data_IF_610988027730
#
_entry.id   IF_610988027730
#
_cell.length_a   1.000
_cell.length_b   1.000
_cell.length_c   1.000
_cell.angle_alpha   90.00
_cell.angle_beta   90.00
_cell.angle_gamma   90.00
#
_symmetry.space_group_name_H-M   'P 1'
#
loop_
_entity.id
_entity.type
_entity.pdbx_description
1 polymer ?
#
# COMPACT_ATOMS: atom_id res chain seq x y z
N UNK A 1 -9.74 19.62 23.09
CA UNK A 1 -9.68 19.37 21.39
C UNK A 1 -10.50 18.88 21.29
N UNK A 2 -11.64 19.49 20.13
CA UNK A 2 -12.75 18.93 19.88
C UNK A 2 -12.57 18.85 17.94
N UNK A 3 -14.08 18.06 17.38
CA UNK A 3 -13.72 18.13 16.28
C UNK A 3 -14.17 19.21 15.26
N UNK A 4 -14.67 20.09 16.14
CA UNK A 4 -15.01 21.48 15.22
C UNK A 4 -14.27 22.03 15.27
N UNK A 5 -12.54 22.12 16.17
CA UNK A 5 -11.94 22.69 15.78
C UNK A 5 -10.91 21.94 14.79
N UNK A 6 -10.91 20.60 14.91
CA UNK A 6 -10.55 20.35 13.76
C UNK A 6 -10.91 20.77 11.93
N UNK A 7 -11.86 20.41 12.23
CA UNK A 7 -12.60 21.28 11.04
C UNK A 7 -12.28 22.95 10.45
N UNK A 8 -12.11 23.52 12.08
CA UNK A 8 -11.27 24.69 11.79
C UNK A 8 -10.46 24.93 11.25
N UNK A 9 -9.37 24.25 11.68
CA UNK A 9 -7.73 24.27 11.34
C UNK A 9 -7.48 23.88 9.40
N UNK A 10 -8.52 23.22 9.45
CA UNK A 10 -8.79 22.52 7.96
C UNK A 10 -9.63 23.27 7.00
N UNK A 11 -10.04 23.91 7.69
CA UNK A 11 -10.54 25.36 6.71
C UNK A 11 -9.74 26.29 6.47
N UNK A 12 -9.06 26.65 7.79
CA UNK A 12 -8.11 27.95 7.63
C UNK A 12 -6.81 27.39 6.62
N UNK A 13 -6.42 26.07 7.09
CA UNK A 13 -4.98 25.36 5.93
C UNK A 13 -5.51 25.55 4.14
N UNK A 14 -6.89 24.82 4.03
CA UNK A 14 -7.43 25.09 2.58
C UNK A 14 -7.47 26.59 2.29
N UNK A 15 -8.00 27.53 2.61
CA UNK A 15 -8.16 28.78 2.57
C UNK A 15 -6.72 30.09 2.52
N UNK A 16 -6.28 29.19 3.20
CA UNK A 16 -5.00 30.51 3.34
C UNK A 16 -5.14 31.86 4.07
N UNK A 17 -6.48 31.41 4.71
CA UNK A 17 -6.65 33.00 5.03
C UNK A 17 -7.92 32.95 5.88
N UNK A 18 -8.02 33.04 7.32
CA UNK A 18 -9.07 33.67 8.62
C UNK A 18 -10.35 33.82 8.31
N UNK A 19 -10.21 35.14 7.60
CA UNK A 19 -11.29 35.71 7.02
C UNK A 19 -12.31 34.81 6.15
N UNK A 20 -11.50 34.20 5.01
CA UNK A 20 -12.16 33.35 3.99
C UNK A 20 -12.22 32.12 4.50
N UNK A 21 -12.25 31.55 5.41
CA UNK A 21 -11.91 30.16 6.62
C UNK A 21 -13.58 30.80 6.79
N UNK A 22 -13.46 31.74 7.82
CA UNK A 22 -14.61 32.19 8.79
C UNK A 22 -16.01 32.01 7.56
N UNK A 23 -15.80 32.60 6.76
CA UNK A 23 -17.28 33.32 5.94
C UNK A 23 -17.50 31.74 5.03
N UNK A 24 -16.34 30.91 4.75
CA UNK A 24 -17.08 29.46 4.26
C UNK A 24 -17.48 28.33 5.37
N UNK A 25 -17.57 28.87 6.53
CA UNK A 25 -18.00 28.18 8.00
C UNK A 25 -19.00 29.26 8.65
N UNK A 26 -19.41 30.06 8.05
CA UNK A 26 -20.90 30.66 8.42
C UNK A 26 -20.28 31.38 10.00
N UNK A 27 -19.69 31.43 10.44
CA UNK A 27 -18.96 31.99 11.76
C UNK A 27 -18.39 33.27 11.84
N UNK A 28 -18.46 33.93 12.58
CA UNK A 28 -17.44 35.74 12.65
C UNK A 28 -15.86 34.66 13.06
N UNK A 29 -15.59 35.89 12.33
CA UNK A 29 -13.91 35.87 12.19
C UNK A 29 -13.25 35.65 13.50
N UNK A 30 -13.55 36.17 14.58
CA UNK A 30 -13.45 36.59 15.85
C UNK A 30 -13.42 35.03 16.68
N UNK A 31 -14.45 34.31 16.58
CA UNK A 31 -15.01 33.17 17.11
C UNK A 31 -13.95 32.18 16.45
N UNK A 32 -13.93 31.80 15.02
CA UNK A 32 -13.11 30.96 14.08
C UNK A 32 -11.32 31.49 15.11
N UNK A 33 -10.74 32.86 15.00
CA UNK A 33 -9.21 33.06 15.84
C UNK A 33 -9.16 32.40 16.68
N UNK A 34 -10.04 32.47 17.79
CA UNK A 34 -10.23 32.19 19.41
C UNK A 34 -10.11 30.77 19.62
N UNK A 35 -11.26 29.65 18.31
CA UNK A 35 -10.98 28.55 18.54
C UNK A 35 -9.69 27.90 18.10
N UNK A 36 -9.00 28.33 17.25
CA UNK A 36 -7.66 27.82 16.77
C UNK A 36 -6.54 28.53 17.54
N UNK A 37 -6.39 29.35 18.11
CA UNK A 37 -5.45 29.80 19.97
C UNK A 37 -6.08 29.05 20.72
N UNK A 38 -7.47 28.98 21.21
CA UNK A 38 -7.45 28.11 22.15
C UNK A 38 -6.86 26.32 21.62
N UNK A 39 -7.03 25.59 20.82
CA UNK A 39 -6.45 24.45 20.24
C UNK A 39 -4.81 24.77 20.03
N UNK A 40 -4.03 25.71 19.76
CA UNK A 40 -2.84 25.91 19.57
C UNK A 40 -2.30 26.02 20.40
N UNK A 41 -2.71 26.50 21.59
CA UNK A 41 -2.69 26.93 23.51
C UNK A 41 -2.39 25.33 24.44
N UNK A 42 -3.89 24.58 24.18
CA UNK A 42 -3.61 23.44 24.91
C UNK A 42 -2.43 22.56 23.55
N UNK A 43 -2.59 22.08 22.75
CA UNK A 43 -1.35 21.53 22.31
C UNK A 43 -0.20 22.26 22.27
N UNK A 44 0.24 22.76 23.13
CA UNK A 44 1.65 23.99 23.01
C UNK A 44 2.21 24.20 21.63
N UNK A 45 1.36 23.60 20.64
CA UNK A 45 2.18 24.32 19.12
C UNK A 45 1.34 25.43 18.57
N UNK A 46 2.38 25.74 17.84
CA UNK A 46 1.36 26.94 16.74
C UNK A 46 1.70 26.40 15.21
N UNK A 47 0.04 26.05 14.52
CA UNK A 47 -0.46 25.16 13.70
C UNK A 47 -0.06 26.05 12.93
N UNK A 48 -0.58 27.43 13.16
CA UNK A 48 -0.13 28.62 11.51
C UNK A 48 1.02 29.91 12.03
N UNK A 49 1.11 30.48 11.15
CA UNK A 49 1.88 31.83 11.62
C UNK A 49 1.11 32.72 10.34
N UNK A 50 1.26 34.31 10.99
CA UNK A 50 0.45 35.04 9.61
C UNK A 50 1.70 35.53 9.18
N UNK A 51 1.54 35.59 7.60
CA UNK A 51 2.87 36.66 6.69
C UNK A 51 1.53 37.74 6.33
N UNK A 52 2.81 38.24 5.17
CA UNK A 52 1.82 39.31 4.44
C UNK A 52 1.50 38.29 3.15
N UNK A 53 1.09 37.36 2.96
CA UNK A 53 0.75 36.22 2.23
C UNK A 53 -0.38 35.87 3.19
N UNK A 54 -1.02 36.05 3.75
CA UNK A 54 -2.28 35.34 4.41
C UNK A 54 -1.41 33.86 5.67
N UNK A 55 -2.34 33.20 6.65
CA UNK A 55 -1.83 31.94 7.18
C UNK A 55 -1.07 30.89 6.31
N UNK A 56 0.03 30.73 6.70
CA UNK A 56 0.81 29.71 6.53
C UNK A 56 0.86 28.68 7.65
N UNK A 57 1.28 26.83 7.01
CA UNK A 57 1.27 26.25 8.18
C UNK A 57 2.88 26.54 8.85
N UNK A 58 2.93 26.08 10.27
CA UNK A 58 4.68 25.59 10.16
C UNK A 58 4.74 24.22 9.96
N UNK A 59 5.72 23.81 10.48
CA UNK A 59 6.17 22.08 10.14
C UNK A 59 5.53 21.31 11.38
N UNK A 60 5.15 21.75 12.64
CA UNK A 60 4.61 20.90 13.33
C UNK A 60 2.79 21.35 12.75
N UNK A 61 2.46 22.62 12.97
CA UNK A 61 1.01 22.75 11.63
C UNK A 61 1.12 21.39 10.41
N UNK A 62 1.80 21.36 9.49
CA UNK A 62 1.74 20.64 8.86
C UNK A 62 1.62 19.03 9.24
N UNK A 63 2.58 18.55 10.25
CA UNK A 63 2.04 16.96 10.61
C UNK A 63 0.48 17.06 11.25
N UNK A 64 0.08 18.28 11.99
CA UNK A 64 -1.15 18.36 12.70
C UNK A 64 -1.81 18.13 12.02
N UNK A 65 -2.26 18.87 10.95
CA UNK A 65 -3.18 19.26 10.03
C UNK A 65 -3.13 17.63 9.10
N UNK A 66 -1.95 16.84 9.17
CA UNK A 66 -2.44 15.42 8.68
C UNK A 66 -3.60 14.47 9.25
N UNK A 67 -3.02 14.69 10.42
CA UNK A 67 -3.48 13.81 11.25
C UNK A 67 -5.08 13.87 11.82
N UNK A 68 -5.15 15.86 11.64
CA UNK A 68 -6.45 16.18 11.73
C UNK A 68 -7.62 15.84 10.20
N UNK A 69 -6.82 15.78 9.05
CA UNK A 69 -7.57 15.37 8.43
C UNK A 69 -8.04 13.88 8.19
N UNK A 70 -7.42 13.08 8.50
CA UNK A 70 -7.44 11.60 9.34
C UNK A 70 -8.58 11.79 9.97
N UNK A 71 -8.73 12.08 10.89
CA UNK A 71 -9.74 12.19 12.23
C UNK A 71 -10.96 12.81 11.64
N UNK A 72 -11.31 13.99 10.34
CA UNK A 72 -12.14 14.10 10.42
C UNK A 72 -13.07 13.07 9.33
N UNK A 73 -11.76 12.22 8.31
CA UNK A 73 -12.37 11.42 7.03
C UNK A 73 -13.23 10.26 8.09
N UNK A 74 -12.42 9.89 9.52
CA UNK A 74 -13.35 8.83 10.15
C UNK A 74 -14.59 9.42 10.56
N UNK A 75 -14.28 10.62 11.16
CA UNK A 75 -15.52 11.45 11.99
C UNK A 75 -16.97 11.12 10.35
N UNK A 76 -16.77 11.83 9.08
CA UNK A 76 -17.64 11.59 8.63
C UNK A 76 -17.90 10.54 7.73
N UNK A 77 -17.07 9.32 8.03
CA UNK A 77 -17.86 7.87 7.39
C UNK A 77 -18.31 6.95 8.78
N UNK A 78 -18.38 7.89 9.76
CA UNK A 78 -19.07 7.33 11.17
C UNK A 78 -20.50 7.87 10.86
N UNK A 79 -20.78 9.07 10.52
CA UNK A 79 -21.88 9.78 10.44
C UNK A 79 -22.56 8.90 9.39
N UNK A 80 -22.08 9.32 8.08
CA UNK A 80 -22.84 8.66 6.73
C UNK A 80 -22.90 7.07 7.28
N UNK A 81 -22.50 6.30 7.76
CA UNK A 81 -22.44 4.68 7.93
C UNK A 81 -23.90 5.10 8.88
N UNK A 82 -24.04 5.58 9.99
CA UNK A 82 -24.81 5.32 11.28
C UNK A 82 -26.20 6.81 11.28
N UNK A 83 -26.08 7.90 10.36
CA UNK A 83 -26.58 8.88 10.79
C UNK A 83 -27.86 8.87 9.13
N UNK A 84 -26.89 8.45 7.81
CA UNK A 84 -27.43 8.49 7.18
C UNK A 84 -27.77 7.32 6.17
N UNK A 85 -28.79 6.42 7.18
CA UNK A 85 -29.00 5.08 6.88
C UNK A 85 -29.23 4.48 5.35
N UNK A 86 -29.11 5.73 4.67
CA UNK A 86 -30.13 5.38 2.99
C UNK A 86 -28.90 4.96 2.16
N UNK A 87 -27.79 5.56 2.17
CA UNK A 87 -26.85 5.72 0.80
C UNK A 87 -24.81 5.41 1.27
N UNK A 88 -25.03 4.73 2.33
CA UNK A 88 -23.70 4.71 2.35
C UNK A 88 -22.76 4.27 1.95
N UNK A 89 -22.02 4.67 0.81
CA UNK A 89 -21.04 3.76 -0.01
C UNK A 89 -20.41 2.73 1.02
N UNK A 90 -20.19 1.66 0.42
CA UNK A 90 -19.57 0.81 1.01
C UNK A 90 -17.69 1.00 0.78
N UNK A 91 -16.68 1.24 1.93
CA UNK A 91 -15.51 1.50 1.75
C UNK A 91 -14.90 0.04 2.22
N UNK A 92 -13.58 0.04 1.45
CA UNK A 92 -12.70 -0.98 1.51
C UNK A 92 -11.54 -0.55 0.92
N UNK A 93 -10.35 -0.80 2.03
CA UNK A 93 -8.99 -0.09 1.50
C UNK A 93 -8.23 -1.45 1.85
N UNK A 94 -6.65 -1.73 0.71
CA UNK A 94 -5.62 -2.65 0.62
C UNK A 94 -5.10 -2.19 0.53
N UNK A 95 -3.50 -2.30 1.36
CA UNK A 95 -2.12 -1.97 0.85
C UNK A 95 -1.37 -3.48 0.33
N UNK A 96 -0.97 -2.72 -0.46
CA UNK A 96 0.32 -4.50 -1.11
C UNK A 96 1.13 -3.72 -1.64
N UNK A 97 2.52 -4.86 -1.67
CA UNK A 97 3.48 -5.00 -2.21
C UNK A 97 2.78 -5.20 -3.87
N UNK A 98 3.48 -4.71 -4.99
CA UNK A 98 3.28 -5.01 -6.07
C UNK A 98 2.78 -6.17 -7.04
N UNK A 99 1.68 -6.80 -6.23
CA UNK A 99 1.28 -7.96 -6.52
C UNK A 99 0.01 -8.24 -7.75
N UNK A 100 -0.01 -9.09 -8.82
CA UNK A 100 -1.03 -8.30 -9.46
C UNK A 100 -2.55 -9.80 -9.22
N UNK A 101 -1.77 -10.57 -8.41
CA UNK A 101 -3.04 -11.44 -8.15
C UNK A 101 -3.55 -10.81 -6.85
N UNK A 102 -2.88 -10.08 -6.02
CA UNK A 102 -3.88 -8.83 -5.05
C UNK A 102 -4.82 -8.05 -5.87
N UNK A 103 -4.40 -7.44 -7.12
CA UNK A 103 -5.47 -6.39 -7.65
C UNK A 103 -6.46 -7.16 -8.17
N UNK A 104 -6.00 -9.04 -8.88
CA UNK A 104 -6.96 -9.64 -8.90
C UNK A 104 -8.22 -9.90 -8.49
N UNK A 105 -7.43 -10.57 -6.99
CA UNK A 105 -8.67 -10.96 -6.00
C UNK A 105 -9.76 -9.34 -5.82
N UNK A 106 -9.28 -8.32 -6.01
CA UNK A 106 -9.86 -6.59 -5.42
C UNK A 106 -10.91 -6.46 -6.83
N UNK A 107 -10.29 -7.26 -8.10
CA UNK A 107 -11.09 -6.68 -9.23
C UNK A 107 -12.81 -8.00 -9.03
N UNK A 108 -12.34 -9.43 -8.95
CA UNK A 108 -13.06 -9.86 -8.23
C UNK A 108 -14.15 -9.93 -7.30
N UNK A 109 -13.71 -9.27 -6.42
CA UNK A 109 -14.30 -8.29 -4.98
C UNK A 109 -15.22 -7.28 -5.64
N UNK A 110 -15.07 -6.24 -6.24
CA UNK A 110 -16.33 -5.23 -6.52
C UNK A 110 -16.91 -5.47 -7.59
N UNK A 111 -16.48 -6.96 -8.77
CA UNK A 111 -17.35 -7.38 -9.40
C UNK A 111 -18.56 -8.12 -8.96
N UNK A 112 -18.50 -9.06 -7.48
CA UNK A 112 -19.61 -9.90 -6.71
C UNK A 112 -19.86 -9.15 -5.68
N UNK A 113 -19.59 -7.69 -5.17
CA UNK A 113 -19.98 -7.23 -3.89
C UNK A 113 -19.84 -5.87 -4.23
N UNK A 114 -19.42 -4.79 -5.16
CA UNK A 114 -19.35 -3.58 -5.10
C UNK A 114 -20.75 -2.85 -5.22
N UNK A 115 -21.48 -3.43 -5.80
CA UNK A 115 -22.86 -2.75 -5.50
C UNK A 115 -23.15 -1.88 -6.24
N UNK A 116 -24.34 -0.72 -5.76
CA UNK A 116 -24.47 0.51 -6.57
C UNK A 116 -23.47 1.88 -6.42
N UNK A 117 -23.01 1.50 -5.29
CA UNK A 117 -22.21 2.82 -4.45
C UNK A 117 -21.33 2.08 -3.76
N UNK A 118 -19.87 2.42 -4.04
CA UNK A 118 -18.62 2.12 -3.54
C UNK A 118 -17.72 3.41 -3.48
N UNK A 119 -16.77 3.23 -2.48
CA UNK A 119 -15.16 3.77 -2.75
C UNK A 119 -13.94 2.91 -2.10
N UNK A 120 -13.56 2.05 -2.83
CA UNK A 120 -12.88 0.89 -2.81
C UNK A 120 -11.28 1.44 -3.29
N UNK A 121 -10.14 1.33 -2.26
CA UNK A 121 -9.60 1.73 -2.75
C UNK A 121 -8.03 0.48 -2.64
N UNK A 122 -7.18 0.63 -3.79
CA UNK A 122 -6.42 -0.68 -3.29
C UNK A 122 -4.80 0.40 -3.83
N UNK A 123 -3.95 0.15 -3.23
CA UNK A 123 -2.57 0.93 -2.90
C UNK A 123 -1.63 -0.51 -2.88
N UNK A 124 -0.90 0.08 -4.14
CA UNK A 124 0.44 -0.61 -4.32
C UNK A 124 1.20 0.24 -3.91
N UNK A 125 2.01 -0.21 -2.78
CA UNK A 125 3.33 0.70 -2.15
C UNK A 125 4.24 0.04 -1.40
N UNK A 126 5.02 0.99 -0.78
CA UNK A 126 6.45 0.04 -0.44
C UNK A 126 5.94 -0.39 1.26
N UNK A 127 6.81 -1.63 1.40
CA UNK A 127 6.43 -2.68 2.41
C UNK A 127 6.38 -1.73 3.64
N UNK A 128 7.19 -0.80 4.15
CA UNK A 128 7.02 0.04 5.65
C UNK A 128 5.53 0.69 5.69
N UNK A 129 5.42 0.92 4.34
CA UNK A 129 4.42 1.86 4.11
C UNK A 129 2.93 1.58 4.22
N UNK A 130 2.89 -0.01 3.68
CA UNK A 130 1.82 -0.93 4.02
C UNK A 130 1.32 -1.40 5.47
N UNK A 131 2.57 -1.64 6.23
CA UNK A 131 2.85 -1.97 7.79
C UNK A 131 2.24 -0.58 8.81
N UNK A 132 2.67 0.65 7.95
CA UNK A 132 1.62 1.87 8.67
C UNK A 132 0.40 2.16 7.82
N UNK A 133 0.19 1.71 7.21
CA UNK A 133 -1.25 1.58 6.18
C UNK A 133 -2.38 1.07 7.29
N UNK A 134 -1.51 -0.12 7.63
CA UNK A 134 -2.81 -1.25 8.05
C UNK A 134 -2.71 -1.12 9.74
N UNK A 135 -1.30 -0.08 10.65
CA UNK A 135 -1.51 -0.06 12.14
C UNK A 135 -2.71 1.26 12.52
N UNK A 136 -2.42 1.96 11.28
CA UNK A 136 -3.33 3.99 11.27
C UNK A 136 -4.76 3.39 11.13
N UNK A 137 -5.17 2.36 10.54
CA UNK A 137 -6.42 1.84 10.02
C UNK A 137 -6.88 2.14 8.40
N UNK A 138 -5.97 3.13 7.79
CA UNK A 138 -6.18 3.44 6.46
C UNK A 138 -6.19 2.06 5.56
N UNK A 139 -5.72 1.37 5.75
CA UNK A 139 -6.40 -0.15 4.53
C UNK A 139 -6.54 -1.45 6.23
N UNK A 140 -7.34 -1.94 5.50
CA UNK A 140 -7.77 -2.94 6.73
C UNK A 140 -6.60 -4.00 6.44
N UNK A 141 -6.84 -4.55 5.20
CA UNK A 141 -5.22 -5.60 4.98
C UNK A 141 -4.74 -5.27 4.30
N UNK A 142 -3.06 -5.81 4.65
CA UNK A 142 -1.88 -5.57 4.01
C UNK A 142 -1.43 -6.43 3.33
N UNK A 143 -1.35 -7.01 2.20
CA UNK A 143 -0.23 -7.76 1.83
C UNK A 143 1.40 -7.78 1.51
N UNK A 144 1.91 -8.73 2.34
CA UNK A 144 3.64 -8.60 2.29
C UNK A 144 4.09 -10.53 2.15
N UNK A 145 5.64 -10.17 2.06
CA UNK A 145 5.97 -10.96 2.08
C UNK A 145 7.07 -11.41 3.50
N UNK A 146 7.41 -12.53 3.64
CA UNK A 146 8.10 -12.86 4.12
C UNK A 146 9.35 -14.09 3.92
N UNK A 147 10.86 -13.70 4.34
CA UNK A 147 11.83 -14.54 3.73
C UNK A 147 12.83 -15.30 4.89
N UNK A 148 13.68 -15.78 4.62
CA UNK A 148 14.42 -16.40 5.98
C UNK A 148 15.05 -15.09 5.96
N UNK A 149 15.32 -13.96 5.38
CA UNK A 149 15.87 -12.86 5.58
C UNK A 149 15.44 -12.07 6.41
N UNK A 150 14.11 -11.95 5.93
CA UNK A 150 13.47 -10.40 6.20
C UNK A 150 12.73 -10.83 8.00
N UNK A 151 11.95 -11.92 7.63
CA UNK A 151 11.08 -12.02 8.79
C UNK A 151 11.51 -11.47 10.32
N UNK A 152 12.57 -11.60 10.48
CA UNK A 152 12.82 -11.51 12.21
C UNK A 152 12.49 -9.79 12.26
N UNK A 153 13.31 -9.10 11.40
CA UNK A 153 12.98 -7.59 11.50
C UNK A 153 11.05 -7.28 11.32
N UNK A 154 10.78 -7.42 10.15
CA UNK A 154 9.68 -7.11 9.59
C UNK A 154 8.69 -8.17 10.91
N UNK A 155 8.74 -9.34 11.34
CA UNK A 155 7.72 -9.55 12.72
C UNK A 155 7.84 -8.82 13.73
N UNK A 156 9.02 -8.23 13.73
CA UNK A 156 9.25 -7.46 15.21
C UNK A 156 8.25 -6.02 15.15
N UNK A 157 8.65 -5.80 13.89
CA UNK A 157 7.92 -4.34 13.64
C UNK A 157 5.93 -4.29 13.52
N UNK A 158 5.85 -5.63 12.95
CA UNK A 158 4.36 -6.36 12.67
C UNK A 158 4.22 -5.96 14.16
N UNK A 159 4.68 -6.99 15.24
CA UNK A 159 3.95 -7.22 16.44
C UNK A 159 4.32 -5.62 17.51
N UNK A 160 5.18 -4.38 17.33
CA UNK A 160 5.30 -3.67 18.17
C UNK A 160 4.19 -2.29 16.92
N UNK A 161 3.81 -2.63 16.00
CA UNK A 161 2.63 -2.00 15.23
C UNK A 161 1.15 -2.76 15.80
N UNK A 162 1.46 -3.57 16.70
CA UNK A 162 0.01 -4.17 17.06
C UNK A 162 -0.56 -5.08 15.82
N UNK A 163 -0.41 -5.50 14.79
CA UNK A 163 -0.71 -6.36 13.92
C UNK A 163 -0.10 -7.78 14.00
N UNK A 164 -0.54 -8.32 13.20
CA UNK A 164 -0.34 -9.84 13.02
C UNK A 164 -0.88 -10.41 11.62
N UNK A 165 0.31 -11.41 11.40
CA UNK A 165 1.23 -11.45 9.94
C UNK A 165 0.05 -12.91 9.78
N UNK A 166 -0.85 -13.52 8.79
CA UNK A 166 -1.59 -14.51 8.68
C UNK A 166 -0.81 -14.84 7.13
N UNK A 167 0.09 -16.16 7.11
CA UNK A 167 0.60 -17.11 6.00
C UNK A 167 -0.31 -17.40 5.10
N UNK A 168 -0.63 -16.77 3.87
CA UNK A 168 -1.39 -17.50 2.69
C UNK A 168 -0.79 -18.46 1.98
N UNK A 169 0.11 -18.31 1.56
CA UNK A 169 1.12 -19.63 0.74
C UNK A 169 3.02 -19.22 0.85
N UNK A 170 3.32 -20.03 0.18
CA UNK A 170 4.74 -20.90 0.47
C UNK A 170 5.14 -20.83 -1.06
N UNK A 171 5.95 -19.67 -2.00
CA UNK A 171 6.46 -20.23 -2.86
C UNK A 171 7.87 -20.24 -3.29
N UNK A 172 8.28 -21.13 -4.18
CA UNK A 172 9.57 -20.43 -4.54
C UNK A 172 9.86 -19.75 -5.56
N UNK A 173 11.26 -19.20 -5.47
CA UNK A 173 11.38 -17.91 -6.51
C UNK A 173 11.25 -18.33 -7.65
N UNK A 174 10.83 -17.53 -8.33
CA UNK A 174 11.01 -17.54 -9.89
C UNK A 174 11.05 -16.04 -10.53
N UNK A 175 11.89 -16.11 -11.69
CA UNK A 175 11.99 -15.01 -12.21
C UNK A 175 11.07 -14.33 -13.44
N UNK A 176 10.73 -13.18 -13.46
CA UNK A 176 9.66 -13.04 -14.72
C UNK A 176 10.97 -11.87 -15.83
N UNK A 177 10.56 -12.66 -16.70
CA UNK A 177 11.72 -12.29 -18.24
C UNK A 177 10.24 -11.85 -19.09
N UNK A 178 10.71 -10.77 -20.05
CA UNK A 178 10.43 -10.86 -21.79
C UNK A 178 9.87 -12.63 -22.18
N UNK A 179 9.35 -13.00 -23.04
CA UNK A 179 9.17 -14.35 -23.85
C UNK A 179 9.89 -14.05 -24.95
N UNK A 180 10.29 -12.98 -24.74
CA UNK A 180 11.58 -12.87 -26.45
C UNK A 180 13.26 -12.92 -25.46
N UNK A 181 13.59 -13.04 -24.44
CA UNK A 181 14.49 -13.06 -23.06
C UNK A 181 15.16 -14.05 -24.13
N UNK A 182 16.75 -13.61 -24.27
CA UNK A 182 17.79 -15.02 -24.42
C UNK A 182 17.15 -16.64 -23.16
N UNK A 183 16.90 -16.06 -22.02
CA UNK A 183 16.56 -17.28 -21.16
C UNK A 183 15.17 -17.83 -20.99
N UNK A 184 14.54 -17.57 -21.95
CA UNK A 184 12.76 -17.51 -21.61
C UNK A 184 12.54 -19.23 -21.99
N UNK A 185 13.21 -20.08 -22.69
CA UNK A 185 12.97 -21.44 -22.85
C UNK A 185 13.67 -22.55 -21.68
N UNK A 186 14.13 -21.39 -20.70
CA UNK A 186 14.99 -22.42 -20.06
C UNK A 186 13.92 -23.13 -18.79
N UNK A 187 14.01 -24.15 -18.69
CA UNK A 187 13.14 -24.77 -17.60
C UNK A 187 13.41 -24.49 -16.09
N UNK A 188 15.10 -24.23 -15.63
CA UNK A 188 15.28 -23.46 -14.60
C UNK A 188 16.47 -22.27 -14.89
N UNK A 189 16.69 -21.22 -13.70
CA UNK A 189 17.52 -20.53 -14.24
C UNK A 189 18.60 -20.31 -12.94
N UNK A 190 19.60 -20.46 -13.19
CA UNK A 190 21.11 -20.02 -12.07
C UNK A 190 21.20 -18.62 -11.86
N UNK A 191 21.64 -18.31 -10.34
CA UNK A 191 21.93 -16.82 -10.32
C UNK A 191 23.00 -16.54 -11.67
N UNK A 192 24.03 -17.25 -11.67
CA UNK A 192 25.28 -17.27 -12.97
C UNK A 192 24.66 -16.31 -13.89
N UNK A 193 23.34 -17.48 -14.67
CA UNK A 193 22.76 -16.90 -15.87
C UNK A 193 21.97 -15.46 -16.07
N UNK A 194 22.01 -15.00 -15.06
CA UNK A 194 21.75 -13.69 -14.49
C UNK A 194 22.54 -12.62 -14.83
N UNK A 195 23.45 -12.72 -14.96
CA UNK A 195 24.93 -11.44 -14.53
C UNK A 195 24.80 -10.58 -15.76
N UNK A 196 24.69 -11.06 -16.75
CA UNK A 196 24.75 -9.82 -18.00
C UNK A 196 23.51 -9.69 -17.88
N UNK A 197 22.25 -9.74 -17.24
CA UNK A 197 20.99 -8.95 -17.51
C UNK A 197 20.84 -7.61 -16.44
N UNK A 198 20.21 -6.69 -16.44
CA UNK A 198 20.03 -5.64 -15.24
C UNK A 198 19.03 -6.89 -14.89
N UNK A 199 18.91 -6.25 -13.23
CA UNK A 199 18.43 -6.57 -12.24
C UNK A 199 17.12 -5.23 -12.08
N UNK A 200 15.72 -5.92 -12.12
CA UNK A 200 14.57 -5.03 -11.85
C UNK A 200 14.39 -4.94 -10.43
N UNK A 201 14.24 -4.17 -9.47
CA UNK A 201 13.30 -3.86 -8.20
C UNK A 201 12.70 -2.52 -7.93
N UNK A 202 11.61 -3.11 -6.91
CA UNK A 202 11.24 -1.82 -6.61
C UNK A 202 11.64 -0.92 -5.69
N UNK A 203 11.63 0.37 -5.78
CA UNK A 203 12.82 1.32 -5.00
C UNK A 203 11.46 1.10 -3.47
N UNK A 204 12.10 1.58 -2.48
CA UNK A 204 12.02 1.34 -1.07
C UNK A 204 11.55 2.48 -0.38
N UNK A 205 11.85 3.71 -1.37
CA UNK A 205 12.39 5.05 -0.51
C UNK A 205 13.09 5.58 -0.19
N UNK A 206 12.33 6.43 1.53
CA UNK A 206 13.46 6.89 2.60
C UNK A 206 13.82 5.58 3.73
N UNK A 207 12.82 4.08 3.64
CA UNK A 207 13.00 3.20 4.24
C UNK A 207 13.29 2.33 3.59
N UNK A 208 14.82 2.57 2.70
CA UNK A 208 15.98 1.61 1.46
C UNK A 208 16.74 0.20 1.90
N UNK A 209 16.23 0.04 3.54
CA UNK A 209 16.63 -1.14 4.15
C UNK A 209 16.44 -2.35 3.59
N UNK A 210 17.63 -3.29 2.60
CA UNK A 210 17.13 -4.76 2.19
C UNK A 210 16.12 -5.48 3.03
N UNK A 211 15.91 -5.22 4.33
CA UNK A 211 14.53 -5.70 4.89
C UNK A 211 13.66 -5.48 4.05
N UNK A 212 12.77 -4.13 3.66
CA UNK A 212 11.49 -3.83 3.18
C UNK A 212 11.58 -4.01 1.67
N UNK A 213 12.71 -4.50 0.96
CA UNK A 213 12.85 -5.19 0.07
C UNK A 213 11.48 -6.16 -0.66
N UNK A 214 10.80 -5.82 -1.77
CA UNK A 214 10.24 -6.63 -2.51
C UNK A 214 10.64 -7.75 -3.11
N UNK A 215 11.80 -7.68 -2.98
CA UNK A 215 12.75 -9.07 -4.04
C UNK A 215 13.05 -9.67 -3.30
N UNK A 216 13.20 -11.10 -2.69
CA UNK A 216 14.26 -11.80 -2.04
C UNK A 216 15.67 -11.81 -2.86
N UNK A 217 16.69 -12.21 -2.32
CA UNK A 217 18.00 -11.65 -2.69
C UNK A 217 18.80 -10.23 -2.55
N UNK A 218 17.64 -9.57 -2.17
CA UNK A 218 17.89 -8.58 -2.08
C UNK A 218 19.36 -7.32 -1.95
N UNK A 219 20.17 -8.06 -1.15
CA UNK A 219 21.89 -8.25 -0.21
C UNK A 219 22.38 -8.69 -1.40
N UNK A 220 22.22 -9.83 -2.55
CA UNK A 220 23.20 -10.15 -3.93
C UNK A 220 23.74 -8.58 -3.89
N UNK A 221 24.92 -8.73 -4.72
CA UNK A 221 25.33 -7.72 -5.39
C UNK A 221 25.16 -7.97 -7.13
N UNK A 222 25.01 -7.14 -7.82
CA UNK A 222 24.46 -7.31 -9.34
C UNK A 222 25.16 -6.15 -10.04
N UNK A 223 25.91 -6.61 -10.79
CA UNK A 223 26.51 -6.00 -11.68
C UNK A 223 25.87 -4.23 -12.40
N UNK A 224 24.48 -4.89 -12.58
CA UNK A 224 23.51 -3.73 -13.31
C UNK A 224 22.01 -3.71 -12.83
N UNK A 225 21.54 -3.27 -12.12
CA UNK A 225 20.61 -2.51 -11.24
C UNK A 225 19.76 -1.32 -11.70
N UNK A 226 18.56 -1.65 -11.83
CA UNK A 226 17.71 -0.58 -12.06
C UNK A 226 16.50 -0.53 -10.71
N UNK A 227 16.28 0.25 -10.50
CA UNK A 227 15.40 0.68 -9.20
C UNK A 227 13.94 1.23 -9.80
N UNK A 228 13.21 0.92 -9.07
CA UNK A 228 11.62 1.24 -10.14
C UNK A 228 10.53 1.59 -9.69
N UNK A 229 9.43 2.35 -9.18
CA UNK A 229 8.54 2.83 -8.51
C UNK A 229 6.98 2.34 -8.62
N UNK A 230 6.70 1.58 -10.02
CA UNK A 230 5.80 1.73 -10.36
C UNK A 230 5.51 0.11 -11.05
N UNK A 231 4.63 -0.60 -11.16
CA UNK A 231 4.16 -1.91 -12.01
C UNK A 231 4.44 -1.65 -12.98
N UNK A 232 3.67 -1.05 -13.83
CA UNK A 232 3.96 -0.83 -15.19
C UNK A 232 4.87 -1.08 -15.92
N UNK A 233 5.81 0.29 -15.07
CA UNK A 233 7.64 0.36 -15.73
C UNK A 233 8.18 -0.29 -15.87
N UNK A 234 8.27 -1.40 -14.87
CA UNK A 234 8.74 -2.58 -14.56
C UNK A 234 8.74 -3.32 -15.83
N UNK A 235 7.37 -3.47 -16.44
CA UNK A 235 7.36 -4.62 -18.11
C UNK A 235 8.22 -3.98 -19.03
N UNK A 236 7.90 -2.58 -19.23
CA UNK A 236 8.21 -2.13 -20.08
C UNK A 236 10.05 -2.27 -19.93
N UNK A 237 11.06 -1.73 -19.02
CA UNK A 237 12.36 -2.68 -18.47
C UNK A 237 12.36 -3.70 -18.91
N UNK A 238 11.51 -4.82 -18.71
CA UNK A 238 11.73 -6.09 -19.07
C UNK A 238 12.11 -6.47 -20.71
N UNK A 239 10.86 -5.87 -21.26
CA UNK A 239 10.78 -6.02 -22.76
C UNK A 239 11.83 -5.39 -23.26
N UNK A 240 12.11 -3.99 -23.05
CA UNK A 240 13.29 -3.32 -23.51
C UNK A 240 14.40 -3.17 -23.38
N UNK A 241 15.16 -3.78 -22.07
CA UNK A 241 16.45 -3.99 -22.07
C UNK A 241 17.04 -5.38 -21.18
N UNK A 242 16.22 -6.48 -22.24
CA UNK A 242 15.94 -7.82 -21.30
C UNK A 242 16.10 -7.90 -19.72
N UNK A 243 16.15 -7.15 -19.04
CA UNK A 243 15.53 -6.93 -17.65
C UNK A 243 14.56 -8.04 -16.65
N UNK A 244 15.11 -8.80 -15.86
CA UNK A 244 14.49 -9.63 -14.75
C UNK A 244 14.57 -8.61 -13.71
N UNK A 245 13.16 -8.95 -12.92
CA UNK A 245 12.63 -9.02 -11.47
C UNK A 245 12.50 -10.80 -10.69
N UNK A 246 12.93 -10.56 -9.65
CA UNK A 246 12.24 -11.75 -8.77
C UNK A 246 11.40 -11.93 -7.61
N UNK A 247 10.41 -12.94 -8.17
CA UNK A 247 9.05 -12.69 -7.80
C UNK A 247 8.81 -14.37 -7.19
N UNK A 248 7.41 -14.71 -6.75
CA UNK A 248 6.53 -15.69 -6.19
C UNK A 248 6.63 -16.79 -7.46
N UNK A 249 6.78 -16.28 -8.37
CA UNK A 249 5.99 -16.94 -9.82
C UNK A 249 4.48 -17.63 -9.65
N UNK A 250 3.71 -16.11 -8.75
CA UNK A 250 2.24 -16.53 -8.86
C UNK A 250 1.65 -15.08 -9.73
N UNK A 251 1.51 -15.75 -10.59
CA UNK A 251 0.71 -14.60 -11.55
C UNK A 251 -0.56 -15.27 -12.53
N UNK A 252 -1.56 -14.58 -12.81
CA UNK A 252 -2.61 -14.79 -13.19
C UNK A 252 -2.48 -14.51 -14.61
N UNK A 253 -2.79 -16.02 -14.78
CA UNK A 253 -2.64 -16.16 -16.92
C UNK A 253 -3.11 -15.14 -17.80
N UNK A 254 -3.69 -14.48 -17.33
CA UNK A 254 -4.91 -13.79 -18.01
C UNK A 254 -3.67 -12.29 -17.84
N UNK A 255 -3.23 -12.12 -17.03
CA UNK A 255 -2.43 -10.46 -16.39
C UNK A 255 -1.34 -10.67 -17.86
N UNK A 256 -0.57 -11.99 -17.95
CA UNK A 256 -0.25 -12.12 -19.05
C UNK A 256 -0.20 -12.22 -20.41
N UNK A 257 -1.72 -12.04 -20.58
CA UNK A 257 -2.06 -12.19 -21.52
C UNK A 257 -2.11 -10.89 -22.77
N UNK A 258 -1.26 -10.98 -23.48
CA UNK A 258 -0.88 -9.61 -24.41
C UNK A 258 -0.02 -8.29 -23.42
N UNK A 259 1.53 -9.40 -22.78
CA UNK A 259 2.11 -8.43 -22.13
C UNK A 259 3.77 -9.15 -22.46
N UNK A 260 3.57 -10.56 -23.09
CA UNK A 260 4.94 -11.16 -23.46
C UNK A 260 5.84 -10.95 -22.70
N UNK A 261 5.36 -12.05 -21.36
CA UNK A 261 6.72 -11.74 -19.65
C UNK A 261 6.03 -13.59 -19.50
N UNK A 262 6.90 -14.13 -19.30
CA UNK A 262 7.21 -15.12 -18.40
C UNK A 262 7.50 -15.58 -17.33
N UNK A 263 6.90 -17.01 -16.82
CA UNK A 263 7.99 -17.06 -14.98
C UNK A 263 8.32 -18.10 -15.52
N UNK A 264 9.97 -17.97 -15.25
CA UNK A 264 10.91 -19.35 -14.88
C UNK A 264 11.35 -19.60 -13.40
N UNK A 265 11.29 -20.93 -13.25
CA UNK A 265 11.82 -21.04 -11.64
C UNK A 265 13.64 -21.13 -11.66
N UNK A 266 13.95 -20.01 -9.95
CA UNK A 266 15.06 -20.01 -10.06
C UNK A 266 15.88 -21.22 -9.29
N UNK A 267 16.90 -21.28 -9.63
CA UNK A 267 17.85 -22.32 -8.52
C UNK A 267 18.03 -21.82 -7.71
N UNK A 268 17.68 -21.37 -6.19
CA UNK A 268 18.11 -21.43 -4.86
C UNK A 268 17.33 -21.58 -4.14
N UNK A 269 17.76 -22.34 -2.53
CA UNK A 269 17.31 -22.68 -1.60
C UNK A 269 16.57 -21.63 -0.55
N UNK A 270 15.62 -20.82 -1.60
CA UNK A 270 15.01 -19.87 -0.47
C UNK A 270 13.07 -20.09 -0.99
N UNK A 271 12.64 -19.58 0.25
CA UNK A 271 10.75 -19.92 0.56
C UNK A 271 10.58 -18.25 0.58
N UNK A 272 9.74 -18.25 -0.66
CA UNK A 272 8.71 -16.32 -0.03
C UNK A 272 7.51 -16.82 0.46
N UNK A 273 7.50 -16.29 1.57
CA UNK A 273 6.18 -16.79 2.52
C UNK A 273 4.97 -15.65 2.27
N UNK A 274 4.24 -14.86 1.31
CA UNK A 274 3.08 -14.45 1.02
C UNK A 274 2.19 -14.73 2.26
N UNK A 275 1.85 -12.89 2.68
CA UNK A 275 0.87 -13.31 3.80
C UNK A 275 -0.14 -12.00 3.74
N UNK A 276 -0.86 -11.71 4.37
CA UNK A 276 -1.79 -10.61 4.89
C UNK A 276 -1.02 -10.28 6.24
N UNK A 277 -1.29 -8.78 6.60
CA UNK A 277 -1.13 -8.52 7.66
C UNK A 277 -2.24 -7.67 8.35
N UNK A 278 -3.10 -8.06 9.30
CA UNK A 278 -4.29 -6.94 9.95
C UNK A 278 -3.73 -6.64 11.30
N UNK A 279 -4.81 -5.80 11.91
CA UNK A 279 -4.89 -5.01 13.26
C UNK A 279 -5.72 -6.32 14.04
N UNK A 280 -4.83 -6.29 15.37
CA UNK A 280 -4.68 -7.42 15.89
C UNK A 280 -6.23 -7.35 16.63
N UNK A 281 -6.34 -6.11 17.22
CA UNK A 281 -7.73 -5.48 18.08
C UNK A 281 -9.47 -5.32 17.09
N UNK A 282 -8.64 -5.55 15.82
CA UNK A 282 -10.28 -5.05 14.99
C UNK A 282 -10.57 -6.36 14.13
N UNK A 283 -11.47 -6.57 14.18
CA UNK A 283 -12.14 -7.63 12.97
C UNK A 283 -12.58 -7.50 11.80
N UNK A 284 -11.88 -8.07 11.12
CA UNK A 284 -12.27 -7.89 9.37
C UNK A 284 -13.38 -7.29 9.29
N UNK A 285 -14.30 -6.48 8.38
CA UNK A 285 -15.23 -6.43 7.78
C UNK A 285 -15.57 -7.61 6.62
N UNK A 286 -16.97 -7.81 6.32
CA UNK A 286 -17.50 -8.77 5.46
C UNK A 286 -16.56 -8.69 4.11
N UNK A 287 -16.49 -7.20 4.13
CA UNK A 287 -16.08 -7.68 2.76
C UNK A 287 -14.37 -7.72 2.96
N UNK A 288 -13.44 -7.76 4.04
CA UNK A 288 -12.27 -8.07 4.46
C UNK A 288 -12.11 -9.71 4.44
N UNK A 289 -13.05 -10.39 5.13
CA UNK A 289 -13.55 -11.49 5.17
C UNK A 289 -13.20 -12.48 3.73
N UNK A 290 -13.75 -11.77 3.02
CA UNK A 290 -14.51 -12.29 1.75
C UNK A 290 -13.17 -12.25 0.76
N UNK A 291 -12.78 -11.14 1.01
CA UNK A 291 -11.07 -10.81 0.11
C UNK A 291 -9.94 -11.75 0.35
N UNK A 292 -10.02 -11.58 1.50
CA UNK A 292 -9.56 -12.48 2.33
C UNK A 292 -9.12 -14.57 1.77
N UNK A 293 -10.77 -14.86 1.33
CA UNK A 293 -11.28 -16.12 0.87
C UNK A 293 -10.83 -15.81 -0.70
N UNK A 294 -11.10 -14.99 -1.37
CA UNK A 294 -10.48 -14.71 -2.61
C UNK A 294 -9.39 -15.21 -2.63
N UNK A 295 -7.98 -14.63 -2.08
CA UNK A 295 -7.00 -14.51 -2.11
C UNK A 295 -6.43 -16.00 -1.86
N UNK A 296 -6.59 -16.16 -0.91
CA UNK A 296 -6.68 -18.02 -0.57
C UNK A 296 -7.31 -18.88 -2.05
N UNK A 297 -8.03 -18.55 -2.43
CA UNK A 297 -8.48 -19.64 -3.86
C UNK A 297 -7.90 -19.22 -5.05
N UNK A 298 -7.86 -18.14 -5.31
CA UNK A 298 -6.49 -17.46 -6.54
C UNK A 298 -4.95 -18.20 -6.53
N UNK A 299 -4.61 -18.39 -4.83
CA UNK A 299 -3.49 -18.59 -4.54
C UNK A 299 -3.06 -20.64 -4.73
N UNK A 300 -4.30 -20.73 -4.20
CA UNK A 300 -4.26 -22.56 -4.30
C UNK A 300 -4.65 -23.10 -5.56
N UNK A 301 -5.44 -22.01 -6.70
CA UNK A 301 -5.70 -22.66 -7.83
C UNK A 301 -4.57 -22.55 -9.06
N UNK A 302 -3.74 -21.34 -8.45
CA UNK A 302 -2.46 -20.97 -9.73
C UNK A 302 -1.31 -22.01 -9.03
N UNK A 303 -1.54 -22.86 -8.46
CA UNK A 303 -0.24 -23.60 -7.72
C UNK A 303 -0.07 -24.95 -9.00
N UNK A 304 -1.39 -25.38 -9.80
CA UNK A 304 -1.34 -26.29 -10.55
C UNK A 304 -0.42 -25.95 -12.12
N UNK A 305 0.69 -25.71 -12.19
CA UNK A 305 1.60 -25.87 -13.72
C UNK A 305 1.29 -27.07 -14.34
N UNK A 306 1.17 -28.47 -13.97
CA UNK A 306 1.07 -29.55 -14.52
C UNK A 306 -0.10 -30.29 -14.69
N UNK A 307 -0.68 -30.03 -15.02
CA UNK A 307 -2.23 -30.25 -15.75
C UNK A 307 -3.03 -29.83 -16.83
N UNK A 308 -1.97 -29.27 -17.98
CA UNK A 308 -1.99 -29.05 -19.26
C UNK A 308 -1.06 -29.36 -20.25
#
# INVERSE_FOLDING_TARGET
MTLQQLKYVLAVASKGSINEAAKSLFISQPSLSNAIKELEQELKINIFVRTNRGMTLTNDGFEFIGYARQVIQQYEMLEEKYIEDKYSKQHFCVSTQHYGFAANAFISLIQQYGGDKYEFTIRETKTFEIIDDVKTLRSEIGIIYLSNYNKTVIQKLIRESNLKFLSLIKAKPHIFISENHPLANKKLVSLEDLEDYPCLSFEQGTYNSFYFSEEILSTRSVNKSIKISDRAAIFDFMVGLNGYTISSGMYPAYFLNGRKITSIPLDVDEVINIGVIVHKDITLSHLGEVYLQMLKSLLHTGNNPSEK
#
